data_IF_528706180504
#
_entry.id   IF_528706180504
#
_cell.length_a   1.000
_cell.length_b   1.000
_cell.length_c   1.000
_cell.angle_alpha   90.00
_cell.angle_beta   90.00
_cell.angle_gamma   90.00
#
_symmetry.space_group_name_H-M   'P 1'
#
loop_
_entity.id
_entity.type
_entity.pdbx_description
1 polymer ?
#
# COMPACT_ATOMS: atom_id res chain seq x y z
N UNK A 1 -5.59 7.76 17.86
CA UNK A 1 -6.24 7.55 19.19
C UNK A 1 -5.98 5.92 18.73
N UNK A 2 -5.69 5.62 18.31
CA UNK A 2 -5.72 3.62 17.74
C UNK A 2 -4.39 3.49 18.03
N UNK A 3 -3.33 3.92 18.01
CA UNK A 3 -1.75 3.64 17.51
C UNK A 3 -0.90 2.61 18.92
N UNK A 4 -1.66 2.98 19.88
CA UNK A 4 -0.98 1.87 21.11
C UNK A 4 -2.02 0.69 21.16
N UNK A 5 -3.31 0.67 20.75
CA UNK A 5 -4.06 -0.55 20.60
C UNK A 5 -3.41 -1.68 19.87
N UNK A 6 -3.09 -1.04 18.68
CA UNK A 6 -2.47 -1.80 17.48
C UNK A 6 -1.13 -2.39 17.74
N UNK A 7 -0.11 -1.33 18.39
CA UNK A 7 0.88 -1.89 19.02
C UNK A 7 0.79 -2.87 19.88
N UNK A 8 0.18 -2.57 20.66
CA UNK A 8 -0.30 -3.99 22.06
C UNK A 8 -1.20 -5.30 21.26
N UNK A 9 -1.50 -5.12 19.74
CA UNK A 9 -1.99 -6.29 19.58
C UNK A 9 -0.97 -6.85 18.54
N UNK A 10 0.09 -6.42 18.49
CA UNK A 10 1.60 -7.04 18.12
C UNK A 10 1.65 -6.66 16.64
N UNK A 11 1.14 -5.47 15.96
CA UNK A 11 1.40 -5.10 14.90
C UNK A 11 2.77 -4.71 14.61
N UNK A 12 3.48 -5.06 13.52
CA UNK A 12 4.72 -4.60 13.01
C UNK A 12 5.20 -3.50 12.20
N UNK A 13 3.96 -3.24 11.45
CA UNK A 13 3.63 -2.04 10.88
C UNK A 13 2.23 -1.53 10.92
N UNK A 14 2.30 0.02 11.41
CA UNK A 14 0.98 0.90 10.99
C UNK A 14 1.38 1.74 10.09
N UNK A 15 -0.17 1.85 9.47
CA UNK A 15 -0.10 2.70 8.20
C UNK A 15 -1.31 3.65 8.56
N UNK A 16 -0.60 4.62 8.66
CA UNK A 16 -1.82 6.08 8.24
C UNK A 16 -2.32 7.02 7.48
N UNK A 17 -3.72 7.32 6.72
CA UNK A 17 -4.06 8.13 5.88
C UNK A 17 -2.95 9.35 6.57
N UNK A 18 -2.88 9.74 5.58
CA UNK A 18 -2.39 11.36 5.24
C UNK A 18 -3.19 12.36 5.35
N UNK A 19 -4.72 11.84 4.80
CA UNK A 19 -6.13 12.77 5.23
C UNK A 19 -6.36 12.50 6.91
N UNK A 20 -6.12 11.24 7.23
CA UNK A 20 -7.53 11.60 8.06
C UNK A 20 -6.57 11.88 10.00
N UNK A 21 -5.38 13.00 9.43
CA UNK A 21 -4.57 13.77 10.22
C UNK A 21 -4.34 15.22 9.70
N UNK A 22 -4.15 16.30 10.86
CA UNK A 22 -3.63 17.47 10.26
C UNK A 22 -2.58 17.60 10.96
N UNK A 23 -1.80 16.20 11.59
CA UNK A 23 -0.50 16.65 11.63
C UNK A 23 0.65 14.96 11.06
N UNK A 24 0.53 14.70 9.88
CA UNK A 24 1.00 13.48 9.74
C UNK A 24 2.52 13.36 9.67
N UNK A 25 3.22 14.42 10.06
CA UNK A 25 4.41 13.51 10.62
C UNK A 25 4.24 13.46 12.24
N UNK A 26 3.70 14.38 13.16
CA UNK A 26 3.37 13.82 14.89
C UNK A 26 3.02 12.45 14.56
N UNK A 27 1.83 11.98 13.21
CA UNK A 27 1.60 10.82 13.75
C UNK A 27 2.41 9.76 13.37
N UNK A 28 3.20 9.51 12.27
CA UNK A 28 4.08 8.78 12.32
C UNK A 28 5.25 8.63 13.31
N UNK A 29 5.80 9.81 14.25
CA UNK A 29 6.94 9.90 15.09
C UNK A 29 5.88 9.22 16.23
N UNK A 30 4.53 8.98 16.52
CA UNK A 30 3.52 7.91 17.29
C UNK A 30 3.90 7.09 17.13
N UNK A 31 3.60 6.58 16.19
CA UNK A 31 4.04 5.24 15.31
C UNK A 31 5.39 4.68 15.82
N UNK A 32 6.39 5.46 15.66
CA UNK A 32 7.41 5.01 15.60
C UNK A 32 7.89 4.98 17.37
N UNK A 33 7.36 5.44 18.06
CA UNK A 33 7.63 5.87 19.82
C UNK A 33 6.58 4.42 20.08
N UNK A 34 5.81 3.90 19.69
CA UNK A 34 4.97 2.83 19.66
C UNK A 34 6.05 1.26 19.59
N UNK A 35 7.01 1.82 18.65
CA UNK A 35 8.06 0.50 18.72
C UNK A 35 7.89 -0.27 17.43
N UNK A 36 6.31 0.66 16.53
CA UNK A 36 5.76 -0.29 15.13
C UNK A 36 6.61 0.82 13.99
N UNK A 37 7.10 0.32 12.86
CA UNK A 37 7.08 0.85 11.46
C UNK A 37 5.86 1.51 11.05
N UNK A 38 6.77 3.01 10.87
CA UNK A 38 5.74 3.79 9.99
C UNK A 38 5.56 3.94 8.67
N UNK A 39 3.94 3.77 8.45
CA UNK A 39 3.43 3.73 6.94
C UNK A 39 2.62 5.34 6.87
N UNK A 40 2.09 5.24 5.70
CA UNK A 40 1.45 6.40 5.21
C UNK A 40 0.47 6.31 3.64
N UNK A 41 -0.60 6.44 3.80
CA UNK A 41 -1.17 5.88 2.86
C UNK A 41 -1.69 7.35 2.32
N UNK A 42 -1.89 7.57 0.97
CA UNK A 42 -2.16 8.56 0.46
C UNK A 42 -3.81 8.61 -0.53
N UNK A 43 -4.50 8.76 -0.68
CA UNK A 43 -5.40 8.85 -1.71
C UNK A 43 -5.65 9.35 -2.87
N UNK A 44 -6.51 8.95 -4.22
CA UNK A 44 -5.87 8.73 -5.27
C UNK A 44 -5.73 10.69 -5.65
N UNK A 45 -6.71 11.78 -4.75
CA UNK A 45 -5.82 13.03 -5.37
C UNK A 45 -5.24 13.67 -4.82
N UNK A 46 -4.39 13.13 -3.78
CA UNK A 46 -3.24 13.64 -2.57
C UNK A 46 -1.94 13.31 -3.37
N UNK A 47 -1.74 14.57 -3.62
CA UNK A 47 -0.13 14.61 -4.90
C UNK A 47 1.03 13.60 -3.72
N UNK A 48 1.79 13.15 -4.83
CA UNK A 48 2.68 12.74 -4.24
C UNK A 48 4.06 13.67 -3.15
N UNK A 49 4.24 14.49 -3.52
CA UNK A 49 4.95 15.41 -2.91
C UNK A 49 4.41 15.77 -1.37
N UNK A 50 3.13 15.44 -1.46
CA UNK A 50 2.72 15.67 0.15
C UNK A 50 3.42 14.83 1.34
N UNK A 51 4.76 13.96 0.69
CA UNK A 51 5.34 13.00 1.85
C UNK A 51 6.83 13.53 1.96
N UNK A 52 6.84 14.44 0.85
CA UNK A 52 8.48 14.97 0.54
C UNK A 52 8.99 15.08 2.09
N UNK A 53 8.11 15.57 3.14
CA UNK A 53 9.13 16.05 4.60
C UNK A 53 9.17 14.73 5.04
N UNK A 54 8.44 13.38 5.08
CA UNK A 54 8.22 12.36 5.58
C UNK A 54 9.16 11.71 5.49
N UNK A 55 9.43 11.41 4.10
CA UNK A 55 10.49 10.51 3.58
C UNK A 55 11.75 9.41 4.43
N UNK A 56 12.13 10.63 5.04
CA UNK A 56 13.43 10.34 6.21
C UNK A 56 12.59 9.95 7.43
N UNK A 57 11.53 9.77 8.05
CA UNK A 57 10.86 9.41 8.75
C UNK A 57 10.06 7.94 8.73
N UNK A 58 9.45 7.52 7.49
CA UNK A 58 8.47 6.47 6.92
C UNK A 58 8.79 5.43 6.78
N UNK A 59 8.51 3.99 6.91
CA UNK A 59 9.22 2.90 6.25
C UNK A 59 8.56 2.27 5.08
N UNK A 60 7.01 2.89 4.83
CA UNK A 60 6.06 2.75 4.14
C UNK A 60 5.40 3.70 3.53
N UNK A 61 5.31 3.60 2.11
CA UNK A 61 4.29 4.57 1.64
C UNK A 61 2.84 3.55 0.73
N UNK A 62 2.10 3.96 1.09
CA UNK A 62 0.75 2.97 0.46
C UNK A 62 0.08 3.90 -0.51
N UNK A 63 0.26 3.66 -1.74
CA UNK A 63 -0.40 4.75 -3.02
C UNK A 63 -2.18 3.77 -3.05
N UNK A 64 -3.10 4.62 -2.60
CA UNK A 64 -4.59 4.19 -3.07
C UNK A 64 -4.77 4.40 -4.50
N UNK A 65 -4.79 3.18 -5.33
CA UNK A 65 -5.19 3.31 -6.16
C UNK A 65 -6.72 3.11 -6.86
N UNK A 66 -7.55 2.99 -5.87
CA UNK A 66 -9.04 3.12 -5.79
C UNK A 66 -9.07 4.21 -4.73
N UNK A 67 -10.88 4.93 -4.95
CA UNK A 67 -11.28 5.68 -3.43
C UNK A 67 -11.68 4.46 -2.23
N UNK A 68 -10.67 4.74 -1.33
CA UNK A 68 -10.70 4.05 -0.04
C UNK A 68 -12.30 4.03 0.35
N UNK A 69 -12.69 2.66 0.80
CA UNK A 69 -13.76 2.59 2.03
C UNK A 69 -14.56 1.19 1.23
N UNK A 70 -14.41 0.15 0.10
CA UNK A 70 -14.80 -0.94 -0.13
C UNK A 70 -14.08 -1.71 -1.42
N UNK A 71 -14.44 -2.91 -1.28
CA UNK A 71 -13.44 -3.88 -2.17
C UNK A 71 -14.09 -3.95 -3.28
N UNK A 72 -13.48 -3.94 -4.53
CA UNK A 72 -13.85 -4.65 -6.14
C UNK A 72 -14.16 -3.10 -6.82
N UNK A 73 -13.19 -2.03 -6.45
CA UNK A 73 -13.65 -1.04 -7.30
C UNK A 73 -12.64 -1.31 -8.55
N UNK A 74 -12.93 -0.37 -9.72
CA UNK A 74 -12.14 -0.41 -10.83
C UNK A 74 -10.38 0.43 -10.11
N UNK A 75 -9.36 -0.03 -10.79
CA UNK A 75 -8.42 0.85 -10.70
C UNK A 75 -7.98 2.24 -11.73
N UNK A 76 -7.64 3.01 -10.92
CA UNK A 76 -7.47 4.30 -11.06
C UNK A 76 -6.13 4.46 -11.91
N UNK A 77 -5.92 4.30 -13.10
CA UNK A 77 -4.85 4.15 -14.32
C UNK A 77 -4.35 5.51 -13.90
N UNK A 78 -4.41 6.42 -13.51
CA UNK A 78 -3.85 7.81 -13.28
C UNK A 78 -2.91 7.96 -12.60
N UNK A 79 -3.04 6.76 -11.70
CA UNK A 79 -1.90 6.80 -10.43
C UNK A 79 -0.32 6.01 -10.41
N UNK A 80 -0.98 5.53 -11.69
CA UNK A 80 0.72 4.81 -11.84
C UNK A 80 1.94 6.63 -12.18
N UNK A 81 1.55 7.55 -12.71
CA UNK A 81 2.10 8.71 -12.55
C UNK A 81 2.62 8.78 -11.05
N UNK A 82 1.75 8.65 -10.09
CA UNK A 82 1.99 8.79 -9.19
C UNK A 82 2.78 8.05 -8.15
N UNK A 83 3.26 6.87 -8.74
CA UNK A 83 3.75 5.37 -8.03
C UNK A 83 5.37 5.46 -8.85
N UNK A 84 5.67 5.90 -9.92
CA UNK A 84 6.79 6.35 -10.29
C UNK A 84 7.39 7.62 -9.61
N UNK A 85 6.80 8.58 -10.04
CA UNK A 85 6.85 9.77 -9.20
C UNK A 85 7.91 9.90 -7.52
N UNK A 86 7.14 8.73 -6.65
CA UNK A 86 7.08 8.35 -5.79
C UNK A 86 8.04 7.57 -5.36
N UNK A 87 8.67 6.31 -6.49
CA UNK A 87 9.33 5.62 -6.51
C UNK A 87 10.48 6.55 -6.78
N UNK A 88 10.60 7.31 -7.36
CA UNK A 88 12.05 8.76 -7.40
C UNK A 88 12.21 9.07 -6.87
N UNK A 89 11.26 9.73 -5.70
CA UNK A 89 11.44 10.61 -4.48
C UNK A 89 11.78 9.67 -3.09
N UNK A 90 11.77 8.62 -3.72
CA UNK A 90 12.22 7.59 -2.44
C UNK A 90 13.71 7.10 -2.57
N UNK A 91 14.46 7.18 -4.08
CA UNK A 91 14.98 6.84 -4.26
C UNK A 91 15.98 5.68 -3.80
N UNK A 92 16.68 5.44 -3.10
CA UNK A 92 17.71 3.67 -2.78
C UNK A 92 17.45 4.23 -0.74
N UNK A 93 16.73 4.81 -0.37
CA UNK A 93 15.99 4.68 1.36
C UNK A 93 15.44 3.28 1.17
N UNK A 94 15.40 3.00 2.28
CA UNK A 94 14.76 1.46 2.48
C UNK A 94 13.08 1.75 3.00
N UNK A 95 12.65 2.18 1.98
CA UNK A 95 10.69 2.73 2.05
C UNK A 95 10.41 1.31 1.06
N UNK A 96 9.07 0.94 1.44
CA UNK A 96 8.20 0.03 0.69
C UNK A 96 7.51 1.10 0.08
N UNK A 97 7.15 0.63 -1.19
CA UNK A 97 5.85 1.33 -2.04
C UNK A 97 5.01 0.42 -2.43
N UNK A 98 4.36 0.28 -1.69
CA UNK A 98 2.66 -0.06 -1.30
C UNK A 98 1.55 0.31 -2.54
N UNK A 99 0.77 -0.90 -3.01
CA UNK A 99 0.21 -0.09 -3.47
C UNK A 99 -1.40 -1.07 -3.22
N UNK A 100 -2.83 -0.42 -3.28
CA UNK A 100 -3.88 -0.85 -2.64
C UNK A 100 -5.00 -0.22 -2.97
N UNK A 101 -5.36 -1.20 -3.78
CA UNK A 101 -6.92 -1.12 -4.72
C UNK A 101 -6.70 -1.53 -6.17
N UNK A 102 -7.63 -2.70 -6.38
CA UNK A 102 -7.79 -2.72 -7.93
C UNK A 102 -6.46 -4.06 -8.45
N UNK A 103 -5.80 -4.10 -7.58
CA UNK A 103 -4.54 -5.22 -8.22
C UNK A 103 -4.78 -6.68 -8.17
N UNK A 104 -4.82 -6.75 -9.76
CA UNK A 104 -5.39 -7.89 -10.38
C UNK A 104 -4.37 -8.52 -11.19
N UNK A 105 -4.16 -9.43 -12.16
CA UNK A 105 -3.54 -10.52 -12.99
C UNK A 105 -3.53 -8.99 -14.22
N UNK A 106 -4.28 -7.91 -14.31
CA UNK A 106 -4.35 -7.13 -15.60
C UNK A 106 -3.45 -5.99 -14.88
N UNK A 107 -3.30 -5.53 -13.86
CA UNK A 107 -2.77 -4.02 -13.25
C UNK A 107 -1.56 -4.76 -12.62
N UNK A 108 -1.36 -5.85 -12.01
CA UNK A 108 0.01 -6.10 -11.05
C UNK A 108 1.26 -5.60 -12.18
N UNK A 109 1.31 -6.05 -13.22
CA UNK A 109 2.36 -5.97 -14.03
C UNK A 109 3.16 -4.61 -14.18
N UNK A 110 2.47 -3.63 -14.05
CA UNK A 110 2.09 -1.85 -14.50
C UNK A 110 2.59 -1.73 -13.44
N UNK A 111 1.90 -1.35 -11.73
CA UNK A 111 2.52 -1.10 -11.11
C UNK A 111 3.64 -1.66 -10.09
N UNK A 112 3.93 -2.53 -10.75
CA UNK A 112 5.76 -3.45 -10.52
C UNK A 112 6.58 -2.53 -11.18
N UNK A 113 6.09 -2.55 -12.58
CA UNK A 113 7.01 -1.51 -13.73
C UNK A 113 7.21 -0.13 -13.26
N UNK A 114 6.35 0.51 -12.47
CA UNK A 114 5.95 2.00 -11.66
C UNK A 114 6.71 1.78 -10.50
N UNK A 115 7.72 1.00 -10.65
CA UNK A 115 8.33 0.81 -8.96
C UNK A 115 8.23 0.34 -7.74
N UNK A 116 6.53 -0.39 -7.83
CA UNK A 116 5.84 -0.80 -6.62
C UNK A 116 6.76 -1.86 -6.01
N UNK A 117 6.77 -2.68 -5.20
CA UNK A 117 7.38 -3.66 -4.02
C UNK A 117 6.74 -4.55 -3.33
N UNK A 118 5.41 -3.69 -3.21
CA UNK A 118 4.20 -4.52 -2.29
C UNK A 118 2.88 -4.16 -2.93
N UNK A 119 1.90 -5.10 -2.83
CA UNK A 119 1.25 -5.03 -3.80
C UNK A 119 -0.31 -5.96 -2.52
N UNK A 120 -1.36 -5.17 -2.33
CA UNK A 120 -2.15 -5.58 -1.44
C UNK A 120 -3.59 -6.05 -2.74
N UNK A 121 -4.16 -7.37 -2.67
CA UNK A 121 -4.75 -7.64 -3.39
C UNK A 121 -6.01 -8.40 -2.57
N UNK A 122 -7.28 -8.11 -2.65
CA UNK A 122 -8.57 -8.23 -1.97
C UNK A 122 -9.31 -9.40 -2.78
N UNK A 123 -10.29 -9.01 -3.48
CA UNK A 123 -11.15 -9.18 -3.98
C UNK A 123 -10.54 -10.25 -5.07
N UNK A 124 -9.20 -10.07 -6.00
CA UNK A 124 -8.46 -10.74 -6.98
C UNK A 124 -7.78 -12.31 -6.01
N UNK A 125 -7.80 -11.87 -5.49
CA UNK A 125 -7.30 -13.09 -4.43
C UNK A 125 -8.60 -14.28 -3.89
N UNK A 126 -9.08 -13.49 -3.52
CA UNK A 126 -10.29 -14.24 -2.75
C UNK A 126 -11.62 -14.98 -3.58
N UNK A 127 -11.32 -14.32 -4.91
CA UNK A 127 -12.25 -15.12 -6.09
C UNK A 127 -12.39 -16.50 -6.65
N UNK A 128 -13.58 -16.88 -6.54
CA UNK A 128 -13.91 -18.21 -6.72
C UNK A 128 -13.63 -19.25 -5.61
N UNK A 129 -12.63 -18.94 -4.49
CA UNK A 129 -12.12 -19.82 -4.22
C UNK A 129 -13.39 -19.95 -2.46
N UNK A 130 -13.38 -21.19 -1.80
CA UNK A 130 -13.61 -21.10 -0.32
C UNK A 130 -13.77 -21.54 0.81
N UNK A 131 -13.36 -22.03 1.73
CA UNK A 131 -13.08 -22.14 3.29
C UNK A 131 -12.73 -23.82 2.77
N UNK A 132 -13.91 -24.79 1.69
CA UNK A 132 -13.44 -25.76 1.83
C UNK A 132 -12.84 -26.39 0.26
N UNK A 133 -11.88 -24.83 -0.69
CA UNK A 133 -10.79 -25.17 -1.55
C UNK A 133 -10.09 -23.70 -1.58
N UNK A 134 -9.50 -23.97 -0.32
CA UNK A 134 -8.11 -22.69 -0.52
C UNK A 134 -7.38 -22.61 -1.26
N UNK A 135 -7.33 -23.60 -2.07
CA UNK A 135 -5.99 -23.81 -3.04
C UNK A 135 -6.20 -22.89 -4.15
N UNK A 136 -7.49 -22.34 -4.24
CA UNK A 136 -7.48 -21.17 -4.96
C UNK A 136 -6.91 -19.89 -4.79
N UNK A 137 -6.82 -19.49 -3.75
CA UNK A 137 -6.01 -18.43 -3.16
C UNK A 137 -4.95 -18.66 -3.53
N UNK A 138 -3.93 -19.70 -3.44
CA UNK A 138 -2.75 -19.80 -3.83
C UNK A 138 -2.60 -19.42 -5.38
N UNK A 139 -3.47 -20.16 -5.90
CA UNK A 139 -3.38 -20.02 -7.33
C UNK A 139 -3.82 -18.79 -7.83
N UNK A 140 -4.43 -18.27 -7.19
CA UNK A 140 -4.52 -16.54 -7.87
C UNK A 140 -3.32 -15.66 -7.24
N UNK A 141 -2.52 -15.99 -5.92
CA UNK A 141 -1.75 -15.27 -5.85
C UNK A 141 -0.68 -15.57 -7.10
N UNK A 142 -0.40 -16.82 -7.14
CA UNK A 142 0.59 -17.14 -8.05
C UNK A 142 0.31 -16.88 -9.43
N UNK A 143 -1.03 -16.59 -10.02
CA UNK A 143 -1.32 -16.05 -10.92
C UNK A 143 -1.22 -14.36 -11.09
N UNK A 144 -1.55 -13.58 -10.21
CA UNK A 144 -1.04 -12.62 -10.43
C UNK A 144 0.42 -11.94 -10.01
N UNK A 145 1.76 -12.78 -9.02
CA UNK A 145 2.85 -13.14 -8.81
C UNK A 145 3.53 -13.19 -10.71
N UNK A 146 2.89 -13.95 -11.47
CA UNK A 146 3.52 -14.46 -12.81
C UNK A 146 3.38 -13.45 -13.93
N UNK A 147 2.85 -12.41 -13.33
CA UNK A 147 2.18 -11.17 -14.56
C UNK A 147 3.44 -10.45 -14.46
N UNK A 148 4.45 -10.47 -13.35
CA UNK A 148 5.99 -9.71 -13.29
C UNK A 148 7.29 -10.27 -13.06
N UNK A 149 7.03 -11.38 -12.82
CA UNK A 149 8.26 -12.36 -13.22
C UNK A 149 8.58 -12.76 -14.44
N UNK A 150 9.47 -11.95 -14.95
CA UNK A 150 10.43 -12.38 -15.51
C UNK A 150 12.13 -12.49 -15.59
#
# INVERSE_FOLDING_TARGET
>A
PYIAAYAEAGADIITAHYEATHHPHRTVQAIRAAGCKAGIALNPSTPAESVEYLLDSVDLICVMTVNPGFGGQSFIWSQLQKIEKLKSMIGSRPIYLEIDGGVDTETAASVVKAGANVLVAGSAVFKGGSVDEPLVYGENISAIRNTFKN
#
